data_IF_337177321908
#
_entry.id   IF_337177321908
#
_cell.length_a   1.000
_cell.length_b   1.000
_cell.length_c   1.000
_cell.angle_alpha   90.00
_cell.angle_beta   90.00
_cell.angle_gamma   90.00
#
_symmetry.space_group_name_H-M   'P 1'
#
loop_
_entity.id
_entity.type
_entity.pdbx_description
1 polymer ?
#
# COMPACT_ATOMS: atom_id res chain seq x y z
N UNK A 1 11.60 -5.71 -0.94
CA UNK A 1 10.71 -5.17 -1.55
C UNK A 1 10.68 -3.56 -1.81
N UNK A 2 10.41 -3.28 -3.00
CA UNK A 2 10.55 -1.55 -3.55
C UNK A 2 8.86 -1.12 -3.76
N UNK A 3 8.53 0.14 -2.80
CA UNK A 3 7.51 0.79 -3.52
C UNK A 3 7.67 2.38 -3.71
N UNK A 4 7.09 2.44 -4.85
CA UNK A 4 7.51 3.85 -6.05
C UNK A 4 5.89 4.25 -5.73
N UNK A 5 6.32 5.72 -5.59
CA UNK A 5 5.09 6.76 -6.24
C UNK A 5 5.35 6.93 -7.60
N UNK A 6 4.27 6.64 -8.90
CA UNK A 6 4.79 6.95 -10.31
C UNK A 6 3.67 7.64 -10.45
N UNK A 7 4.33 8.92 -10.70
CA UNK A 7 3.42 9.40 -12.04
C UNK A 7 2.57 9.48 -13.54
N UNK A 8 1.46 9.24 -13.46
CA UNK A 8 0.84 8.97 -14.87
C UNK A 8 -0.38 9.73 -15.25
N UNK A 9 0.21 10.85 -16.11
CA UNK A 9 -0.85 11.41 -16.85
C UNK A 9 -0.93 13.01 -15.79
N UNK A 10 -1.99 12.91 -15.16
CA UNK A 10 -2.47 13.71 -14.37
C UNK A 10 -2.47 13.31 -12.91
N UNK A 11 -2.36 12.07 -12.75
CA UNK A 11 -2.68 11.30 -11.55
C UNK A 11 -1.11 10.38 -11.15
N UNK A 12 -1.23 9.72 -9.98
CA UNK A 12 -0.35 9.38 -9.08
C UNK A 12 -0.63 7.50 -9.28
N UNK A 13 0.01 7.26 -9.03
CA UNK A 13 0.15 5.48 -9.32
C UNK A 13 0.90 5.03 -7.93
N UNK A 14 0.90 3.52 -7.13
CA UNK A 14 1.44 2.94 -6.33
C UNK A 14 2.08 1.97 -7.41
N UNK A 15 2.98 1.59 -6.97
CA UNK A 15 3.76 0.29 -7.69
C UNK A 15 4.93 -0.58 -6.43
N UNK A 16 4.41 -1.33 -6.38
CA UNK A 16 5.18 -2.12 -5.61
C UNK A 16 6.09 -3.35 -6.34
N UNK A 17 7.33 -2.97 -6.34
CA UNK A 17 8.05 -4.69 -6.92
C UNK A 17 8.40 -5.28 -6.36
N UNK A 18 8.53 -6.27 -6.13
CA UNK A 18 9.40 -7.76 -5.40
C UNK A 18 10.45 -7.36 -6.33
N UNK A 19 11.90 -7.22 -5.12
CA UNK A 19 13.34 -7.80 -5.17
C UNK A 19 13.85 -8.93 -5.33
N UNK A 20 13.28 -10.32 -4.47
CA UNK A 20 13.35 -11.17 -4.51
C UNK A 20 12.09 -12.12 -4.57
N UNK A 21 12.59 -13.33 -4.21
CA UNK A 21 11.17 -14.66 -4.16
C UNK A 21 10.26 -14.55 -2.83
N UNK A 22 10.97 -14.24 -1.72
CA UNK A 22 10.00 -14.00 -1.06
C UNK A 22 9.44 -12.68 -1.05
N UNK A 23 9.84 -11.72 -1.40
CA UNK A 23 8.63 -10.58 -2.13
C UNK A 23 7.27 -10.72 -2.82
N UNK A 24 8.17 -11.89 -4.23
CA UNK A 24 7.05 -12.57 -5.03
C UNK A 24 6.07 -13.55 -4.26
N UNK A 25 6.54 -14.37 -3.35
CA UNK A 25 5.76 -15.07 -2.85
C UNK A 25 4.73 -14.42 -1.79
N UNK A 26 5.10 -13.44 -1.53
CA UNK A 26 4.24 -12.28 -0.27
C UNK A 26 3.16 -11.66 -1.56
N UNK A 27 3.35 -11.35 -2.57
CA UNK A 27 2.56 -10.86 -3.80
C UNK A 27 1.52 -12.15 -4.14
N UNK A 28 2.39 -12.86 -4.36
CA UNK A 28 1.49 -14.22 -4.52
C UNK A 28 0.39 -14.72 -3.43
N UNK A 29 0.58 -14.47 -2.59
CA UNK A 29 -0.37 -14.44 -1.40
C UNK A 29 -1.49 -13.84 -1.26
N UNK A 30 -1.62 -13.49 -1.91
CA UNK A 30 -2.43 -11.68 -2.00
C UNK A 30 -3.48 -12.12 -3.83
N UNK A 31 -2.77 -13.53 -4.31
CA UNK A 31 -3.28 -13.41 -5.87
C UNK A 31 -2.04 -12.81 -6.97
N UNK A 32 -1.39 -11.60 -6.34
CA UNK A 32 -0.71 -11.06 -7.20
C UNK A 32 0.07 -11.45 -8.49
N UNK A 33 0.31 -11.49 -9.36
CA UNK A 33 1.80 -12.01 -10.40
C UNK A 33 2.46 -10.86 -10.33
N UNK A 34 3.91 -10.81 -10.00
CA UNK A 34 4.45 -9.75 -10.19
C UNK A 34 4.64 -8.71 -9.55
N UNK A 35 4.66 -7.67 -10.40
CA UNK A 35 4.53 -6.32 -9.45
C UNK A 35 2.83 -5.67 -9.51
N UNK A 36 2.59 -5.49 -7.94
CA UNK A 36 1.37 -4.40 -7.97
C UNK A 36 1.13 -3.10 -8.57
N UNK A 37 0.12 -2.71 -8.88
CA UNK A 37 0.26 -1.37 -9.39
C UNK A 37 -1.36 -1.00 -9.74
N UNK A 38 -1.44 -0.13 -8.40
CA UNK A 38 -3.05 0.71 -8.84
C UNK A 38 -2.68 2.13 -8.55
N UNK A 39 -4.00 3.04 -9.27
CA UNK A 39 -3.93 4.09 -9.44
C UNK A 39 -4.61 4.62 -8.26
N UNK A 40 -3.45 5.73 -7.56
CA UNK A 40 -4.17 6.47 -6.68
C UNK A 40 -4.96 7.31 -6.88
N UNK A 41 -6.67 6.75 -6.53
CA UNK A 41 -7.37 8.02 -6.85
C UNK A 41 -7.75 8.77 -5.82
N UNK A 42 -7.93 10.63 -5.86
CA UNK A 42 -8.54 11.33 -4.92
C UNK A 42 -9.31 10.54 -4.24
N UNK A 43 -9.11 10.10 -2.81
CA UNK A 43 -9.99 9.36 -2.18
C UNK A 43 -11.76 9.16 -2.60
N UNK A 44 -11.35 7.86 -2.98
CA UNK A 44 -12.79 7.21 -2.95
C UNK A 44 -13.61 7.29 -1.86
N UNK A 45 -14.71 7.84 -0.85
CA UNK A 45 -15.07 7.95 0.24
C UNK A 45 -14.96 6.54 0.30
N UNK A 46 -13.53 5.96 0.84
CA UNK A 46 -13.77 4.47 1.32
C UNK A 46 -14.63 4.91 3.13
N UNK A 47 -15.70 4.01 3.38
CA UNK A 47 -16.72 4.13 4.07
C UNK A 47 -15.13 4.51 5.19
N UNK A 48 -15.89 5.71 6.36
CA UNK A 48 -14.78 6.24 6.88
C UNK A 48 -14.10 5.57 8.28
N UNK A 49 -13.34 4.80 8.21
CA UNK A 49 -12.77 3.81 9.05
C UNK A 49 -11.57 4.99 10.06
N UNK A 50 -12.80 5.36 11.58
CA UNK A 50 -11.84 6.91 12.35
C UNK A 50 -10.65 6.53 12.59
N UNK A 51 -9.92 7.35 12.69
CA UNK A 51 -8.39 7.24 13.67
C UNK A 51 -8.34 5.83 14.37
N UNK A 52 -9.42 5.94 15.11
CA UNK A 52 -9.81 5.22 16.57
C UNK A 52 -9.97 3.76 16.18
N UNK A 53 -10.95 3.38 15.02
CA UNK A 53 -10.72 2.29 14.50
C UNK A 53 -9.79 1.10 13.95
N UNK A 54 -8.56 2.81 13.61
CA UNK A 54 -7.54 1.89 12.66
C UNK A 54 -6.67 1.95 14.16
N UNK A 55 -6.43 2.82 15.35
CA UNK A 55 -5.69 2.38 16.59
C UNK A 55 -5.91 1.03 17.41
N UNK A 56 -6.81 0.89 17.08
CA UNK A 56 -8.00 -0.31 17.81
C UNK A 56 -7.09 -1.64 17.01
N UNK A 57 -6.74 -1.48 16.25
CA UNK A 57 -6.24 -2.86 14.92
C UNK A 57 -4.84 -2.59 15.27
N UNK A 58 -4.22 -1.80 15.47
CA UNK A 58 -2.75 -2.01 15.28
C UNK A 58 -2.07 -2.46 16.97
N UNK A 59 -1.57 -3.25 16.72
CA UNK A 59 -1.21 -4.06 18.03
C UNK A 59 0.59 -2.88 18.15
N UNK A 60 1.15 -2.34 17.38
CA UNK A 60 1.94 -1.38 17.77
C UNK A 60 1.86 -0.18 18.21
N UNK A 61 3.10 0.32 19.47
CA UNK A 61 3.22 1.84 19.54
C UNK A 61 3.24 2.35 18.14
N UNK A 62 2.33 3.76 18.05
CA UNK A 62 2.34 4.97 16.79
C UNK A 62 4.16 5.21 16.98
N UNK A 63 4.76 5.47 15.72
CA UNK A 63 6.09 6.17 15.84
C UNK A 63 5.73 7.36 16.02
N UNK A 64 6.73 8.19 17.03
CA UNK A 64 6.59 9.50 16.57
C UNK A 64 7.63 9.43 15.44
N UNK A 65 7.06 10.56 14.44
CA UNK A 65 8.10 11.54 13.73
C UNK A 65 8.72 12.55 14.33
N UNK A 66 10.04 12.54 14.64
CA UNK A 66 11.02 14.16 14.78
C UNK A 66 11.19 14.88 13.37
#
# INVERSE_FOLDING_TARGET
>A
MKVMMVVEGDGCALLIQPEDEEGRALLAAFGVTGEFKTRLRSSVELPSVSAAQVAAIYEGAPATLD
#
